data_IF_167481208811
#
_entry.id   IF_167481208811
#
_cell.length_a   1.000
_cell.length_b   1.000
_cell.length_c   1.000
_cell.angle_alpha   90.00
_cell.angle_beta   90.00
_cell.angle_gamma   90.00
#
_symmetry.space_group_name_H-M   'P 1'
#
loop_
_entity.id
_entity.type
_entity.pdbx_description
1 polymer ?
#
# COMPACT_ATOMS: atom_id res chain seq x y z
N UNK A 1 -5.84 3.92 17.54
CA UNK A 1 -5.15 3.22 16.58
C UNK A 1 -3.56 3.14 16.31
N UNK A 2 -3.22 2.01 16.52
CA UNK A 2 -2.20 1.81 16.67
C UNK A 2 -1.33 2.18 15.87
N UNK A 3 0.21 2.95 16.09
CA UNK A 3 1.49 3.16 15.69
C UNK A 3 1.29 1.75 14.50
N UNK A 4 2.21 2.01 13.01
CA UNK A 4 1.96 0.79 11.90
C UNK A 4 3.60 0.04 12.81
N UNK A 5 3.87 -0.28 13.58
CA UNK A 5 4.86 -0.94 13.92
C UNK A 5 4.96 -2.31 13.50
N UNK A 6 6.13 -2.36 12.83
CA UNK A 6 6.72 -3.70 11.90
C UNK A 6 7.47 -3.20 10.87
N UNK A 7 8.07 -4.50 9.69
CA UNK A 7 8.85 -4.28 8.75
C UNK A 7 7.92 -3.60 7.43
N UNK A 8 6.45 -4.01 7.53
CA UNK A 8 5.35 -4.12 6.26
C UNK A 8 5.22 -2.42 6.07
N UNK A 9 5.10 -1.18 6.51
CA UNK A 9 5.20 0.08 6.66
C UNK A 9 6.87 0.79 5.47
N UNK A 10 8.02 0.27 5.91
CA UNK A 10 9.20 0.48 5.58
C UNK A 10 8.90 -0.06 3.78
N UNK A 11 8.79 -1.65 4.28
CA UNK A 11 8.85 -2.22 3.41
C UNK A 11 8.05 -1.76 2.06
N UNK A 12 6.84 -1.37 2.28
CA UNK A 12 5.95 -0.96 1.29
C UNK A 12 5.77 0.59 0.73
N UNK A 13 6.85 1.55 1.57
CA UNK A 13 7.07 2.55 1.12
C UNK A 13 8.32 2.53 0.03
N UNK A 14 9.32 1.48 0.04
CA UNK A 14 10.02 1.31 -0.96
C UNK A 14 9.59 1.13 -2.68
N UNK A 15 8.46 0.22 -2.53
CA UNK A 15 7.59 -0.54 -3.42
C UNK A 15 7.13 0.52 -4.12
N UNK A 16 6.32 1.74 -2.83
CA UNK A 16 5.74 2.98 -3.57
C UNK A 16 7.23 3.62 -4.47
N UNK A 17 7.95 3.90 -4.17
CA UNK A 17 8.99 4.59 -4.53
C UNK A 17 9.37 3.93 -6.04
N UNK A 18 9.61 2.50 -5.56
CA UNK A 18 10.06 1.68 -7.02
C UNK A 18 9.02 1.61 -8.56
N UNK A 19 7.84 2.14 -8.07
CA UNK A 19 7.11 1.38 -8.84
C UNK A 19 5.76 2.61 -8.60
N UNK A 20 5.20 2.94 -10.34
CA UNK A 20 4.65 3.94 -10.26
C UNK A 20 3.43 3.67 -9.94
N UNK A 21 3.13 2.86 -10.25
CA UNK A 21 1.65 1.97 -9.67
C UNK A 21 1.61 0.79 -9.11
N UNK A 22 1.15 1.09 -7.81
CA UNK A 22 1.06 -0.59 -7.03
C UNK A 22 -0.07 -1.02 -6.95
N UNK A 23 -0.63 -2.38 -6.51
CA UNK A 23 -1.90 -2.84 -6.10
C UNK A 23 -1.43 -3.91 -4.66
N UNK A 24 -2.42 -4.39 -3.83
CA UNK A 24 -2.32 -4.68 -2.89
C UNK A 24 -1.76 -5.98 -2.82
N UNK A 25 -2.10 -7.29 -4.05
CA UNK A 25 -1.28 -8.49 -4.37
C UNK A 25 -0.30 -7.93 -4.43
N UNK A 26 0.08 -7.07 -5.62
CA UNK A 26 1.50 -6.52 -5.57
C UNK A 26 2.49 -6.46 -4.55
N UNK A 27 1.77 -5.40 -3.64
CA UNK A 27 2.74 -5.02 -2.40
C UNK A 27 2.84 -6.05 -1.51
N UNK A 28 1.87 -7.36 -1.39
CA UNK A 28 2.31 -8.74 -0.80
C UNK A 28 3.50 -9.14 -1.16
N UNK A 29 3.14 -9.36 -2.45
CA UNK A 29 4.43 -10.76 -3.05
C UNK A 29 5.74 -9.60 -2.96
N UNK A 30 5.87 -8.07 -2.93
CA UNK A 30 7.08 -7.44 -2.88
C UNK A 30 7.54 -7.20 -1.53
N UNK A 31 6.33 -7.19 -0.52
CA UNK A 31 6.72 -6.61 0.83
C UNK A 31 6.92 -8.25 1.52
N UNK A 32 6.72 -8.81 1.22
CA UNK A 32 6.89 -10.36 1.56
C UNK A 32 5.54 -10.60 3.12
N UNK A 33 4.65 -9.06 2.84
CA UNK A 33 3.63 -9.66 4.31
C UNK A 33 2.35 -9.31 3.34
N UNK A 34 1.52 -9.95 4.78
CA UNK A 34 0.26 -10.56 4.36
C UNK A 34 -0.72 -9.39 3.52
N UNK A 35 -1.35 -9.66 2.90
CA UNK A 35 -2.11 -8.58 2.18
C UNK A 35 -3.41 -7.71 3.16
N UNK A 36 -3.48 -8.47 4.13
CA UNK A 36 -4.48 -7.43 5.43
C UNK A 36 -3.73 -6.67 5.60
N UNK A 37 -2.30 -6.30 6.03
CA UNK A 37 -1.13 -5.93 6.25
C UNK A 37 -0.81 -5.05 5.35
N UNK A 38 -1.13 -5.22 3.90
CA UNK A 38 -0.47 -4.11 2.70
C UNK A 38 -1.72 -3.50 2.67
N UNK A 39 -3.06 -3.74 2.65
CA UNK A 39 -4.25 -2.99 2.99
C UNK A 39 -4.74 -2.30 3.35
N UNK A 40 -4.27 -2.65 4.95
CA UNK A 40 -4.40 -1.19 6.05
C UNK A 40 -3.44 -0.49 6.10
N UNK A 41 -1.98 -0.33 5.36
CA UNK A 41 -1.15 0.73 5.16
C UNK A 41 -1.54 1.10 4.40
N UNK A 42 -1.76 0.77 3.33
CA UNK A 42 -2.18 1.13 1.64
C UNK A 42 -3.50 2.86 1.82
N UNK A 43 -4.34 2.12 2.45
CA UNK A 43 -5.79 2.92 3.62
C UNK A 43 -5.70 3.85 4.33
N UNK A 44 -4.43 3.55 5.38
CA UNK A 44 -3.85 4.27 6.26
C UNK A 44 -2.68 5.84 5.44
N UNK A 45 -1.69 5.25 4.21
CA UNK A 45 -1.07 6.18 3.50
C UNK A 45 -1.93 6.94 2.13
N UNK A 46 -3.23 6.77 1.78
CA UNK A 46 -3.90 7.40 1.18
C UNK A 46 -4.79 8.26 2.11
N UNK A 47 -5.43 8.14 3.91
CA UNK A 47 -6.43 8.61 4.12
C UNK A 47 -4.76 9.82 4.82
N UNK A 48 -3.37 10.00 4.68
CA UNK A 48 -2.61 10.93 5.23
C UNK A 48 -2.30 11.52 3.91
N UNK A 49 -2.95 11.59 2.39
CA UNK A 49 -2.91 12.20 0.82
C UNK A 49 -1.31 11.52 0.38
N UNK A 50 -0.45 10.90 0.93
CA UNK A 50 0.51 10.23 0.41
C UNK A 50 0.56 9.71 -0.59
N UNK A 51 -0.62 8.72 -1.07
CA UNK A 51 -0.85 8.37 -2.28
C UNK A 51 -2.17 8.77 -2.33
N UNK A 52 -2.61 7.74 -3.50
CA UNK A 52 -4.37 7.84 -4.70
C UNK A 52 -4.49 6.90 -5.34
N UNK A 53 -5.46 6.57 -4.71
CA UNK A 53 -6.19 5.23 -5.89
C UNK A 53 -6.67 5.90 -7.37
N UNK A 54 -6.19 5.41 -7.94
CA UNK A 54 -6.25 5.73 -9.44
C UNK A 54 -7.46 5.39 -10.08
N UNK A 55 -7.84 3.74 -9.86
CA UNK A 55 -9.07 3.20 -10.57
C UNK A 55 -10.16 3.18 -10.12
N UNK A 56 -10.87 3.86 -8.86
CA UNK A 56 -11.92 4.28 -8.29
C UNK A 56 -13.18 2.78 -8.88
N UNK A 57 -12.47 1.72 -8.43
CA UNK A 57 -13.18 0.69 -8.92
C UNK A 57 -12.93 -0.07 -7.78
N UNK A 58 -13.88 -0.26 -6.38
CA UNK A 58 -14.02 -0.99 -5.65
C UNK A 58 -12.64 -1.94 -5.21
N UNK A 59 -12.76 -3.56 -5.89
CA UNK A 59 -11.85 -4.76 -5.99
C UNK A 59 -10.98 -4.68 -6.52
N UNK A 60 -10.77 -3.68 -7.29
CA UNK A 60 -9.44 -3.78 -7.98
C UNK A 60 -8.58 -2.21 -8.15
N UNK A 61 -8.15 -2.32 -6.95
CA UNK A 61 -7.66 -0.96 -6.54
C UNK A 61 -6.17 -0.88 -7.08
N UNK A 62 -5.77 0.36 -7.84
CA UNK A 62 -3.90 0.63 -7.99
C UNK A 62 -4.39 1.77 -7.07
N UNK A 63 -2.71 2.30 -6.44
CA UNK A 63 -2.67 3.49 -5.33
C UNK A 63 -1.18 3.71 -6.63
N UNK A 64 -1.07 5.16 -6.91
CA UNK A 64 0.48 5.86 -7.32
C UNK A 64 0.15 6.74 -5.93
N UNK A 65 1.84 7.16 -5.82
CA UNK A 65 2.52 8.41 -5.42
C UNK A 65 1.91 10.24 -5.88
#
# INVERSE_FOLDING_TARGET
MTPLSGKTPRALRAVLTEWPLVSAPMGEVLTNASRAAVQRNLAWTEARGLIREVTGQGRYRLWRM
#
